data_IF_005087501792
#
_entry.id   IF_005087501792
#
_cell.length_a   1.000
_cell.length_b   1.000
_cell.length_c   1.000
_cell.angle_alpha   90.00
_cell.angle_beta   90.00
_cell.angle_gamma   90.00
#
_symmetry.space_group_name_H-M   'P 1'
#
loop_
_entity.id
_entity.type
_entity.pdbx_description
1 polymer ?
#
# COMPACT_ATOMS: atom_id res chain seq x y z
N UNK A 1 -5.84 -17.65 17.70
CA UNK A 1 -5.49 -17.27 16.00
C UNK A 1 -5.71 -16.03 15.73
N UNK A 2 -7.57 -15.44 16.35
CA UNK A 2 -7.86 -14.01 16.32
C UNK A 2 -7.27 -13.16 17.17
N UNK A 3 -6.93 -12.01 16.71
CA UNK A 3 -6.41 -10.27 16.67
C UNK A 3 -5.16 -10.40 16.02
N UNK A 4 -4.43 -9.04 16.48
CA UNK A 4 -3.44 -8.47 15.65
C UNK A 4 -2.33 -9.71 16.01
N UNK A 5 -0.90 -9.88 15.17
CA UNK A 5 -0.02 -10.46 15.63
C UNK A 5 1.02 -9.96 14.98
N UNK A 6 2.37 -8.93 15.73
CA UNK A 6 3.56 -8.73 15.07
C UNK A 6 4.51 -9.82 14.86
N UNK A 7 5.35 -10.48 13.86
CA UNK A 7 6.12 -11.13 14.29
C UNK A 7 7.35 -10.33 14.10
N UNK A 8 8.58 -10.45 14.77
CA UNK A 8 9.83 -10.05 14.14
C UNK A 8 11.29 -10.75 14.40
N UNK A 9 11.79 -10.96 12.71
CA UNK A 9 12.72 -12.05 12.42
C UNK A 9 14.00 -11.55 11.82
N UNK A 10 14.90 -11.75 12.32
CA UNK A 10 15.75 -11.26 11.64
C UNK A 10 15.97 -11.87 10.44
N UNK A 11 17.16 -11.24 9.09
CA UNK A 11 17.60 -11.87 7.86
C UNK A 11 18.07 -13.40 8.18
N UNK A 12 17.04 -14.37 6.81
CA UNK A 12 16.92 -16.04 6.99
C UNK A 12 16.54 -16.70 8.12
N UNK A 13 15.87 -16.08 8.83
CA UNK A 13 15.25 -16.72 9.95
C UNK A 13 13.67 -17.56 9.35
N UNK A 14 13.58 -17.10 8.43
CA UNK A 14 12.45 -17.55 7.97
C UNK A 14 11.29 -16.77 8.01
N UNK A 15 10.76 -15.49 7.59
CA UNK A 15 9.85 -14.63 7.78
C UNK A 15 9.25 -14.93 7.31
N UNK A 16 9.17 -15.33 5.54
CA UNK A 16 8.12 -15.68 4.49
C UNK A 16 7.69 -16.89 5.00
N UNK A 17 7.88 -17.95 5.39
CA UNK A 17 8.13 -19.52 5.76
C UNK A 17 7.25 -19.11 6.68
N UNK A 18 7.23 -18.61 8.08
CA UNK A 18 5.89 -18.67 9.31
C UNK A 18 4.87 -17.97 8.28
N UNK A 19 4.69 -17.28 7.46
CA UNK A 19 3.50 -16.70 7.11
C UNK A 19 2.82 -17.57 6.12
N UNK A 20 3.86 -18.21 5.29
CA UNK A 20 2.65 -19.46 4.42
C UNK A 20 2.51 -20.62 5.34
N UNK A 21 2.86 -21.02 6.21
CA UNK A 21 2.57 -22.03 7.29
C UNK A 21 1.25 -21.35 7.99
N UNK A 22 1.02 -20.17 8.17
CA UNK A 22 0.17 -20.08 8.79
C UNK A 22 -1.35 -19.41 7.88
N UNK A 23 -0.68 -19.12 6.53
CA UNK A 23 -1.85 -19.23 5.77
C UNK A 23 -2.31 -20.66 5.48
N UNK A 24 -1.78 -21.99 5.36
CA UNK A 24 -1.68 -23.29 5.09
C UNK A 24 -2.94 -23.77 6.58
N UNK A 25 -2.39 -23.02 7.92
CA UNK A 25 -2.87 -23.84 8.99
C UNK A 25 -4.07 -22.84 9.02
N UNK A 26 -4.31 -21.68 8.91
CA UNK A 26 -5.77 -21.17 8.61
C UNK A 26 -6.89 -21.88 8.01
N UNK A 27 -6.60 -22.44 6.82
CA UNK A 27 -7.46 -23.32 6.10
C UNK A 27 -7.58 -24.56 5.85
N UNK A 28 -6.55 -25.46 6.56
CA UNK A 28 -6.42 -26.49 6.94
C UNK A 28 -7.21 -27.26 8.58
N UNK A 29 -7.10 -26.09 9.07
CA UNK A 29 -7.92 -26.75 10.78
C UNK A 29 -8.46 -25.62 10.81
N UNK A 30 -8.69 -24.35 10.13
CA UNK A 30 -9.87 -23.64 10.71
C UNK A 30 -10.89 -23.35 9.64
N UNK A 31 -10.85 -23.88 8.58
CA UNK A 31 -11.61 -24.10 8.01
C UNK A 31 -12.08 -22.71 6.78
N UNK A 32 -10.88 -22.04 6.63
CA UNK A 32 -10.94 -20.21 6.44
C UNK A 32 -10.77 -20.33 4.69
N UNK A 33 -12.15 -19.84 3.97
CA UNK A 33 -11.65 -20.03 2.26
C UNK A 33 -10.15 -19.28 2.25
N UNK A 34 -9.92 -19.86 1.02
CA UNK A 34 -8.66 -18.99 0.52
C UNK A 34 -9.02 -17.66 -0.08
N UNK A 35 -10.38 -17.57 -0.21
CA UNK A 35 -10.89 -15.97 -1.07
C UNK A 35 -11.04 -15.07 0.68
N UNK A 36 -11.16 -15.22 1.78
CA UNK A 36 -11.22 -14.69 2.82
C UNK A 36 -9.74 -14.62 3.32
N UNK A 37 -8.58 -14.93 3.42
CA UNK A 37 -7.49 -14.58 3.24
C UNK A 37 -6.57 -14.01 2.07
N UNK A 38 -6.26 -12.71 2.47
CA UNK A 38 -4.91 -11.96 1.83
C UNK A 38 -4.30 -11.36 2.31
N UNK A 39 -3.08 -11.68 1.39
CA UNK A 39 -1.65 -11.83 2.06
C UNK A 39 -0.74 -11.14 0.55
N UNK A 40 -0.18 -9.80 1.52
CA UNK A 40 0.51 -8.81 0.88
C UNK A 40 1.91 -9.19 0.98
N UNK A 41 2.66 -8.74 -0.28
CA UNK A 41 4.42 -8.75 -0.54
C UNK A 41 4.77 -7.09 -0.90
N UNK A 42 6.14 -7.21 -0.77
CA UNK A 42 6.58 -5.92 -1.92
C UNK A 42 6.47 -6.08 -3.02
N UNK A 43 7.12 -7.56 -3.44
CA UNK A 43 7.77 -7.91 -5.16
C UNK A 43 6.63 -8.54 -5.72
N UNK A 44 6.64 -8.66 -6.93
CA UNK A 44 5.86 -10.09 -8.05
C UNK A 44 6.50 -11.35 -7.89
N UNK A 45 7.60 -11.07 -7.30
CA UNK A 45 8.73 -12.34 -7.35
C UNK A 45 8.40 -13.19 -6.26
N UNK A 46 7.93 -12.31 -4.79
CA UNK A 46 8.21 -12.61 -3.72
C UNK A 46 6.59 -12.86 -3.46
N UNK A 47 5.99 -12.41 -4.05
CA UNK A 47 4.25 -13.24 -4.28
C UNK A 47 4.22 -14.32 -4.86
N UNK A 48 4.83 -14.67 -6.33
CA UNK A 48 4.45 -15.71 -7.07
C UNK A 48 5.44 -16.98 -5.99
N UNK A 49 6.37 -16.77 -5.19
CA UNK A 49 7.01 -17.13 -4.78
C UNK A 49 5.95 -17.83 -3.38
N UNK A 50 5.37 -16.70 -2.53
CA UNK A 50 4.95 -17.33 -1.59
C UNK A 50 3.02 -18.17 -2.21
N UNK A 51 2.82 -17.84 -3.53
CA UNK A 51 1.90 -18.99 -4.14
C UNK A 51 2.42 -20.43 -4.27
N UNK A 52 3.49 -20.53 -4.07
CA UNK A 52 3.92 -21.63 -4.93
C UNK A 52 4.14 -21.95 -3.48
N UNK A 53 4.45 -21.63 -2.59
CA UNK A 53 4.55 -22.65 -1.50
C UNK A 53 3.36 -22.90 -0.98
N UNK A 54 2.47 -22.04 -0.82
CA UNK A 54 1.17 -22.13 0.43
C UNK A 54 0.56 -23.03 -0.55
N UNK A 55 0.66 -23.25 -2.54
CA UNK A 55 -0.03 -24.14 -3.18
C UNK A 55 0.41 -25.41 -2.92
N UNK A 56 1.97 -25.69 -2.59
CA UNK A 56 2.58 -27.08 -1.96
C UNK A 56 2.00 -27.36 -0.98
N UNK A 57 2.03 -26.71 -0.42
CA UNK A 57 1.67 -27.02 1.22
C UNK A 57 0.33 -27.77 1.10
N UNK A 58 -0.97 -26.96 0.45
CA UNK A 58 -2.42 -27.06 0.63
C UNK A 58 -2.73 -28.12 -0.49
N UNK A 59 -1.32 -28.64 -1.15
CA UNK A 59 -2.07 -29.44 -2.41
C UNK A 59 -2.97 -29.08 -3.54
N UNK A 60 -2.83 -27.25 -3.61
CA UNK A 60 -3.73 -27.04 -4.46
C UNK A 60 -3.40 -27.08 -5.81
N UNK A 61 -4.50 -27.48 -7.20
CA UNK A 61 -4.69 -27.02 -8.33
C UNK A 61 -4.78 -25.86 -8.83
N UNK A 62 -4.91 -25.04 -8.27
CA UNK A 62 -5.58 -23.41 -8.63
C UNK A 62 -4.82 -22.46 -7.79
N UNK A 63 -3.57 -21.64 -8.03
CA UNK A 63 -3.24 -20.53 -6.96
C UNK A 63 -3.97 -19.69 -6.49
N UNK A 64 -3.88 -19.44 -4.96
CA UNK A 64 -4.53 -18.23 -4.36
C UNK A 64 -5.07 -17.13 -5.03
N UNK A 65 -5.73 -16.29 -5.32
CA UNK A 65 -6.06 -15.58 -5.69
C UNK A 65 -5.69 -13.99 -5.48
N UNK A 66 -5.84 -13.53 -4.13
CA UNK A 66 -5.48 -12.77 -2.64
C UNK A 66 -3.77 -12.54 -1.94
N UNK A 67 -3.17 -13.61 -2.89
CA UNK A 67 -1.73 -13.64 -2.92
C UNK A 67 -0.99 -12.46 -3.81
N UNK A 68 -0.96 -11.58 -3.29
CA UNK A 68 -0.37 -10.45 -4.27
C UNK A 68 0.49 -8.82 -3.29
N UNK A 69 1.04 -8.43 -4.74
CA UNK A 69 2.00 -6.95 -3.68
C UNK A 69 0.20 -6.22 -3.72
N UNK A 70 1.02 -4.96 -2.58
CA UNK A 70 0.03 -3.86 -2.68
C UNK A 70 -0.41 -3.29 -3.79
N UNK A 71 0.14 -3.01 -4.97
CA UNK A 71 -0.20 -2.31 -5.77
C UNK A 71 -0.95 -3.01 -6.67
N UNK A 72 -0.81 -4.04 -6.95
CA UNK A 72 -1.63 -5.41 -7.68
C UNK A 72 -3.11 -5.60 -6.75
N UNK A 73 -3.17 -5.31 -5.75
CA UNK A 73 -4.43 -5.56 -4.79
C UNK A 73 -5.31 -3.89 -5.36
N UNK A 74 -4.76 -3.09 -5.31
CA UNK A 74 -5.13 -1.81 -5.75
C UNK A 74 -5.54 -1.52 -6.81
N UNK A 75 -4.76 -1.89 -7.86
CA UNK A 75 -5.79 -2.16 -9.34
C UNK A 75 -6.70 -3.00 -9.22
N UNK A 76 -6.66 -4.63 -8.74
CA UNK A 76 -8.18 -4.80 -8.50
C UNK A 76 -9.20 -4.09 -8.13
N UNK A 77 -8.76 -3.76 -7.09
CA UNK A 77 -9.66 -3.05 -5.94
C UNK A 77 -10.61 -1.94 -7.15
N UNK A 78 -9.58 -1.42 -7.60
CA UNK A 78 -9.70 0.03 -8.16
C UNK A 78 -10.96 -0.36 -9.73
N UNK A 79 -10.09 -1.38 -10.53
CA UNK A 79 -11.19 -1.76 -11.87
C UNK A 79 -12.17 -2.07 -11.55
N UNK A 80 -12.60 -2.42 -10.27
CA UNK A 80 -14.04 -2.94 -9.93
C UNK A 80 -14.98 -1.30 -9.51
N UNK A 81 -14.36 -0.79 -8.22
CA UNK A 81 -15.01 0.20 -7.77
C UNK A 81 -14.76 1.64 -8.72
N UNK A 82 -13.70 2.22 -9.04
CA UNK A 82 -12.68 3.49 -9.74
C UNK A 82 -13.85 4.39 -10.34
N UNK A 83 -14.95 4.02 -10.82
CA UNK A 83 -16.07 4.89 -11.39
C UNK A 83 -16.79 5.59 -10.23
N UNK A 84 -16.50 5.60 -8.51
CA UNK A 84 -16.97 5.97 -7.30
C UNK A 84 -15.95 7.26 -7.25
N UNK A 85 -15.07 7.37 -7.27
CA UNK A 85 -14.16 7.75 -7.71
C UNK A 85 -13.61 8.84 -8.94
N UNK A 86 -14.17 8.76 -9.89
CA UNK A 86 -14.51 9.36 -11.19
C UNK A 86 -13.54 8.88 -11.88
N UNK A 87 -13.09 7.96 -11.79
CA UNK A 87 -12.14 7.23 -12.92
C UNK A 87 -12.97 6.12 -13.37
N UNK A 88 -12.86 5.70 -14.90
CA UNK A 88 -13.25 4.78 -15.83
C UNK A 88 -12.67 3.28 -15.39
N UNK A 89 -12.90 2.41 -15.39
CA UNK A 89 -12.64 0.90 -15.32
C UNK A 89 -11.41 0.58 -15.95
N UNK A 90 -11.00 0.85 -17.13
CA UNK A 90 -9.85 0.93 -18.27
C UNK A 90 -9.07 1.74 -17.90
N UNK A 91 -8.71 2.44 -17.27
CA UNK A 91 -7.70 3.54 -16.88
C UNK A 91 -6.55 2.84 -17.12
N UNK A 92 -5.54 3.70 -17.48
CA UNK A 92 -4.06 3.76 -17.47
C UNK A 92 -3.04 3.68 -16.31
N UNK A 93 -2.20 3.23 -16.44
CA UNK A 93 -1.14 2.89 -15.39
C UNK A 93 0.30 3.76 -15.94
N UNK A 94 0.55 5.27 -15.36
CA UNK A 94 1.47 5.87 -15.94
C UNK A 94 2.93 5.27 -14.77
N UNK A 95 3.58 5.07 -15.72
CA UNK A 95 4.99 4.83 -15.02
C UNK A 95 5.74 6.11 -14.77
N UNK A 96 7.14 5.75 -14.50
CA UNK A 96 7.83 7.27 -14.02
C UNK A 96 8.43 7.93 -15.16
N UNK A 97 8.59 7.39 -16.13
CA UNK A 97 8.99 8.14 -17.84
C UNK A 97 7.67 9.01 -18.40
N UNK A 98 6.61 7.98 -17.90
CA UNK A 98 5.05 8.76 -18.41
C UNK A 98 4.93 9.63 -17.24
N UNK A 99 4.65 9.18 -15.79
CA UNK A 99 4.61 10.84 -15.00
C UNK A 99 5.52 11.63 -15.22
N UNK A 100 6.97 11.77 -15.11
CA UNK A 100 8.06 12.78 -15.68
C UNK A 100 7.76 13.75 -16.77
N UNK A 101 7.20 12.84 -17.83
CA UNK A 101 6.58 13.40 -18.84
C UNK A 101 5.54 14.64 -18.88
N UNK A 102 4.56 14.25 -17.94
CA UNK A 102 3.44 15.05 -17.96
C UNK A 102 3.95 15.86 -16.70
N UNK A 103 4.28 15.80 -15.67
CA UNK A 103 5.30 17.42 -14.89
C UNK A 103 5.73 18.10 -15.46
N UNK A 104 6.58 17.67 -16.62
CA UNK A 104 7.30 18.44 -17.75
C UNK A 104 6.68 19.53 -18.81
N UNK A 105 5.31 18.97 -18.75
CA UNK A 105 4.41 19.97 -19.23
C UNK A 105 3.24 20.55 -18.69
N UNK A 106 3.49 20.17 -17.15
CA UNK A 106 2.48 20.97 -16.03
C UNK A 106 3.85 21.76 -15.98
N UNK A 107 4.96 21.72 -15.74
CA UNK A 107 6.27 22.71 -16.04
C UNK A 107 6.21 23.99 -16.61
N UNK A 108 5.71 23.65 -17.76
CA UNK A 108 6.07 24.52 -19.14
C UNK A 108 5.07 25.45 -19.30
N UNK A 109 3.44 24.65 -18.65
CA UNK A 109 2.53 25.53 -18.95
C UNK A 109 2.44 26.73 -17.44
N UNK A 110 2.94 25.97 -16.18
CA UNK A 110 3.17 26.88 -15.49
C UNK A 110 4.27 28.04 -14.91
N UNK A 111 5.19 28.11 -16.70
CA UNK A 111 6.19 29.00 -16.49
C UNK A 111 7.57 29.10 -15.40
N UNK A 112 7.54 27.33 -15.29
CA UNK A 112 8.64 27.08 -14.39
C UNK A 112 9.75 27.08 -15.39
N UNK A 113 11.26 27.31 -15.38
CA UNK A 113 11.92 26.81 -15.74
C UNK A 113 13.37 25.82 -15.77
N UNK A 114 12.62 24.88 -16.68
CA UNK A 114 13.46 23.49 -16.99
C UNK A 114 15.20 23.88 -17.18
N UNK A 115 15.59 24.61 -17.07
CA UNK A 115 16.97 24.71 -16.82
C UNK A 115 17.30 25.06 -15.44
N UNK A 116 16.54 25.84 -14.56
CA UNK A 116 16.87 26.07 -13.47
C UNK A 116 16.33 24.83 -12.47
N UNK A 117 15.05 23.76 -12.71
CA UNK A 117 14.47 22.99 -12.09
C UNK A 117 14.06 21.87 -12.90
N UNK A 118 14.97 20.17 -12.35
CA UNK A 118 14.55 19.54 -13.40
C UNK A 118 13.24 19.09 -13.07
N UNK A 119 12.42 18.07 -14.07
CA UNK A 119 11.39 17.41 -13.71
C UNK A 119 10.93 16.28 -12.78
N UNK A 120 12.19 15.77 -12.63
CA UNK A 120 12.62 14.88 -11.59
C UNK A 120 12.19 15.15 -10.01
N UNK A 121 13.10 16.02 -10.16
CA UNK A 121 12.87 16.94 -8.49
C UNK A 121 11.46 17.18 -8.19
N UNK A 122 10.55 17.72 -9.19
CA UNK A 122 9.10 18.14 -9.10
C UNK A 122 8.82 16.96 -8.47
N UNK A 123 9.06 15.52 -8.97
CA UNK A 123 7.72 15.07 -9.25
C UNK A 123 8.58 13.85 -7.95
N UNK A 124 9.36 13.71 -7.65
CA UNK A 124 10.41 13.23 -6.44
C UNK A 124 9.08 14.00 -5.02
N UNK A 125 9.20 15.08 -4.88
CA UNK A 125 8.37 15.91 -4.00
C UNK A 125 6.92 16.38 -4.33
N UNK A 126 6.15 15.77 -5.40
CA UNK A 126 4.73 15.43 -5.29
C UNK A 126 4.97 13.82 -4.69
N UNK A 127 5.61 12.62 -5.23
CA UNK A 127 5.57 11.78 -4.81
C UNK A 127 5.67 11.02 -3.27
N UNK A 128 6.48 12.17 -2.76
CA UNK A 128 6.80 12.39 -1.59
C UNK A 128 5.68 12.90 -0.63
N UNK A 129 4.69 14.22 -1.19
CA UNK A 129 3.09 14.36 -0.79
C UNK A 129 2.54 13.67 -0.81
N UNK A 130 2.28 12.79 -2.15
CA UNK A 130 1.27 11.86 -2.06
C UNK A 130 1.67 10.75 -1.13
N UNK A 131 2.58 10.30 -0.86
CA UNK A 131 2.72 9.51 0.11
C UNK A 131 2.41 9.76 1.64
N UNK A 132 2.60 11.04 1.76
CA UNK A 132 1.98 11.75 3.02
C UNK A 132 0.63 11.45 3.08
N UNK A 133 -0.58 11.54 2.35
CA UNK A 133 -1.58 11.52 1.98
C UNK A 133 -1.89 13.39 2.14
N UNK A 134 -0.53 14.28 1.80
CA UNK A 134 -0.92 15.21 1.15
C UNK A 134 -1.72 16.10 0.10
N UNK A 135 -2.66 16.58 0.07
CA UNK A 135 -3.26 17.15 -0.96
C UNK A 135 -2.72 18.47 -1.55
N UNK A 136 -2.98 18.34 -2.56
CA UNK A 136 -2.02 19.73 -3.72
C UNK A 136 -2.64 20.92 -2.73
N UNK A 137 -4.08 21.26 -2.85
CA UNK A 137 -4.31 22.12 -1.46
C UNK A 137 -3.67 22.37 -0.09
N UNK A 138 -3.51 21.56 0.41
CA UNK A 138 -3.18 21.25 1.96
C UNK A 138 -1.45 21.98 1.76
N UNK A 139 -0.75 21.20 0.05
CA UNK A 139 0.54 21.59 0.35
C UNK A 139 1.05 22.40 -0.25
N UNK A 140 -0.29 23.91 -0.88
CA UNK A 140 0.02 25.35 -0.94
C UNK A 140 -0.22 25.83 0.46
N UNK A 141 -0.88 25.12 1.48
CA UNK A 141 -1.24 26.07 2.26
C UNK A 141 0.08 26.18 3.19
N UNK A 142 0.61 24.86 3.12
CA UNK A 142 1.78 25.22 4.39
C UNK A 142 3.34 24.98 3.82
N UNK A 143 2.74 25.73 2.25
CA UNK A 143 4.24 26.06 1.40
C UNK A 143 4.73 27.17 2.43
N UNK A 144 5.97 26.89 2.53
CA UNK A 144 7.13 27.99 3.54
C UNK A 144 8.09 28.39 2.22
N UNK A 145 8.14 28.24 1.31
CA UNK A 145 8.94 28.90 0.02
C UNK A 145 8.55 28.61 -0.96
N UNK A 146 8.92 29.59 -1.73
CA UNK A 146 8.73 29.55 -3.32
C UNK A 146 8.40 28.79 -4.04
N UNK A 147 9.89 27.67 -3.81
CA UNK A 147 9.92 26.14 -3.98
C UNK A 147 8.70 25.26 -3.91
N UNK A 148 8.16 25.31 -2.88
CA UNK A 148 7.11 24.32 -2.17
C UNK A 148 6.15 25.11 -3.16
N UNK A 149 5.73 26.25 -2.91
CA UNK A 149 4.61 26.57 -3.71
C UNK A 149 4.39 26.04 -5.27
N UNK A 150 5.88 26.20 -5.99
CA UNK A 150 5.54 26.08 -7.45
C UNK A 150 5.83 24.48 -7.37
N UNK A 151 6.03 23.70 -6.72
CA UNK A 151 5.46 22.52 -6.65
C UNK A 151 4.26 21.97 -6.53
N UNK A 152 3.85 22.46 -5.23
CA UNK A 152 2.14 22.50 -5.18
C UNK A 152 1.16 22.93 -6.10
N UNK A 153 1.55 23.73 -7.12
CA UNK A 153 0.80 24.51 -8.25
C UNK A 153 0.87 23.14 -9.41
N UNK A 154 2.32 22.64 -9.60
CA UNK A 154 2.43 21.99 -10.37
C UNK A 154 2.04 20.24 -10.12
N UNK A 155 1.92 19.97 -8.91
CA UNK A 155 0.68 18.80 -8.05
C UNK A 155 -0.20 18.93 -8.18
N UNK A 156 -1.47 20.66 -8.36
CA UNK A 156 -2.50 20.25 -8.64
C UNK A 156 -2.75 20.06 -9.99
N UNK A 157 -1.86 20.74 -11.13
CA UNK A 157 -1.99 20.68 -12.76
C UNK A 157 -1.53 19.46 -13.15
N UNK A 158 -0.79 18.46 -12.69
CA UNK A 158 -0.38 17.41 -12.97
C UNK A 158 -1.95 16.28 -12.29
N UNK A 159 -2.37 16.55 -11.03
CA UNK A 159 -3.27 15.55 -10.24
C UNK A 159 -4.93 16.25 -11.59
N UNK A 160 -4.83 16.99 -12.27
CA UNK A 160 -5.80 17.44 -13.05
C UNK A 160 -5.54 16.08 -14.62
N UNK A 161 -4.34 16.63 -15.08
CA UNK A 161 -4.38 16.17 -16.26
C UNK A 161 -4.43 14.06 -16.00
N UNK A 162 -3.71 13.73 -14.96
CA UNK A 162 -4.19 12.44 -14.66
C UNK A 162 -5.49 11.56 -14.57
N UNK A 163 -6.50 12.96 -14.14
CA UNK A 163 -8.06 12.56 -14.25
C UNK A 163 -8.51 12.66 -15.72
N UNK A 164 -8.16 13.85 -16.38
CA UNK A 164 -8.66 14.05 -17.45
C UNK A 164 -8.25 12.94 -18.40
N UNK A 165 -6.99 12.31 -18.50
CA UNK A 165 -6.94 11.11 -19.44
C UNK A 165 -7.27 9.89 -18.70
N UNK A 166 -8.11 9.68 -17.89
CA UNK A 166 -8.39 8.40 -16.63
C UNK A 166 -6.89 7.93 -16.40
N UNK A 167 -6.12 8.36 -16.28
CA UNK A 167 -4.80 7.67 -15.72
C UNK A 167 -4.40 7.99 -14.51
N UNK A 168 -3.59 6.83 -13.71
CA UNK A 168 -3.10 6.88 -12.40
C UNK A 168 -1.43 6.38 -12.58
N UNK A 169 -1.14 7.07 -11.56
CA UNK A 169 0.55 6.90 -11.60
C UNK A 169 0.83 5.60 -10.07
N UNK A 170 1.69 5.17 -10.05
CA UNK A 170 1.94 4.19 -8.87
C UNK A 170 1.37 4.33 -7.38
N UNK A 171 1.92 6.27 -7.59
CA UNK A 171 1.09 6.43 -5.87
C UNK A 171 -0.40 6.87 -6.11
N UNK A 172 -0.73 6.99 -6.97
CA UNK A 172 -2.45 7.20 -7.22
C UNK A 172 -2.98 5.67 -7.06
N UNK A 173 -2.46 4.60 -7.39
CA UNK A 173 -2.88 3.55 -7.27
C UNK A 173 -3.12 3.32 -5.91
N UNK A 174 -2.52 3.74 -4.85
CA UNK A 174 -2.36 3.20 -3.06
C UNK A 174 -3.36 4.36 -2.82
N UNK A 175 -3.17 5.29 -3.02
CA UNK A 175 -3.97 6.59 -2.43
C UNK A 175 -5.19 6.98 -2.63
N UNK A 176 -6.03 6.55 -4.17
CA UNK A 176 -7.02 6.53 -4.41
C UNK A 176 -7.57 5.18 -4.20
N UNK A 177 -7.24 4.09 -3.64
CA UNK A 177 -7.82 2.90 -2.94
C UNK A 177 -7.99 3.67 -1.65
N UNK A 178 -7.35 4.04 -1.07
CA UNK A 178 -7.19 4.65 0.31
C UNK A 178 -8.62 5.22 0.46
N UNK A 179 -8.46 6.60 -0.27
CA UNK A 179 -9.60 7.55 -0.87
C UNK A 179 -10.76 6.77 -0.89
N UNK A 180 -11.07 5.59 -1.79
CA UNK A 180 -12.17 5.30 -2.48
C UNK A 180 -12.43 4.53 -1.13
N UNK A 181 -12.12 3.81 -0.29
CA UNK A 181 -12.34 2.95 0.86
C UNK A 181 -12.79 4.11 2.22
N UNK A 182 -12.15 4.91 2.23
CA UNK A 182 -12.67 6.06 2.96
C UNK A 182 -13.91 6.93 2.96
N UNK A 183 -14.25 6.83 1.56
CA UNK A 183 -14.93 8.32 1.05
C UNK A 183 -16.61 7.11 0.99
N UNK A 184 -16.44 5.37 0.82
CA UNK A 184 -17.32 4.48 0.52
C UNK A 184 -17.70 3.78 1.31
N UNK A 185 -18.58 3.83 2.61
CA UNK A 185 -18.84 2.50 3.78
C UNK A 185 -19.12 1.76 3.24
N UNK A 186 -20.04 1.48 1.99
CA UNK A 186 -20.37 -0.03 1.46
C UNK A 186 -19.36 -0.93 0.99
N UNK A 187 -18.24 -0.15 0.12
CA UNK A 187 -17.13 -0.58 -0.75
C UNK A 187 -16.03 -0.90 0.65
N UNK A 188 -15.96 -0.10 1.61
CA UNK A 188 -15.09 -0.24 2.88
C UNK A 188 -15.34 -1.72 3.26
N UNK A 189 -16.70 -1.97 3.77
CA UNK A 189 -17.65 -3.04 4.54
C UNK A 189 -17.54 -4.23 3.68
N UNK A 190 -17.63 -4.21 2.01
CA UNK A 190 -17.56 -5.05 1.32
C UNK A 190 -16.33 -6.23 1.09
N UNK A 191 -14.98 -5.07 1.11
CA UNK A 191 -13.51 -5.22 1.30
C UNK A 191 -13.37 -5.61 2.51
N UNK A 192 -13.13 -5.26 3.60
CA UNK A 192 -13.27 -5.82 4.95
C UNK A 192 -13.67 -6.56 5.66
N UNK A 193 -14.86 -7.07 5.22
CA UNK A 193 -15.52 -8.50 5.45
C UNK A 193 -15.35 -9.07 4.92
N UNK A 194 -14.75 -9.46 3.35
CA UNK A 194 -14.41 -10.25 2.86
C UNK A 194 -12.94 -10.77 2.74
N UNK A 195 -11.89 -10.09 3.86
CA UNK A 195 -10.87 -10.01 4.39
C UNK A 195 -10.50 -10.57 5.89
N UNK A 196 -11.02 -11.60 6.15
CA UNK A 196 -10.79 -12.47 7.28
C UNK A 196 -9.60 -12.48 8.12
N UNK A 197 -8.80 -12.33 7.33
CA UNK A 197 -7.19 -12.48 7.71
C UNK A 197 -6.70 -11.55 6.84
N UNK A 198 -5.83 -10.99 7.02
CA UNK A 198 -4.65 -10.12 6.31
C UNK A 198 -3.50 -10.43 6.84
N UNK A 199 -2.46 -10.43 6.31
CA UNK A 199 -1.24 -10.85 6.50
C UNK A 199 -0.11 -10.05 5.25
N UNK A 200 0.76 -9.20 6.02
CA UNK A 200 1.96 -8.54 5.06
C UNK A 200 3.41 -9.28 5.65
N UNK A 201 3.95 -9.41 4.74
CA UNK A 201 5.38 -9.52 4.40
C UNK A 201 6.48 -8.68 4.32
N UNK A 202 7.63 -8.27 4.90
CA UNK A 202 8.70 -7.40 4.83
C UNK A 202 7.66 -6.02 5.51
N UNK A 203 7.06 -6.11 6.70
CA UNK A 203 6.28 -4.72 7.36
C UNK A 203 7.43 -3.62 7.67
N UNK A 204 8.65 -3.85 8.04
CA UNK A 204 9.58 -2.91 7.83
C UNK A 204 9.58 -1.61 6.67
N UNK A 205 9.26 -2.09 5.61
CA UNK A 205 9.59 -1.39 4.26
C UNK A 205 8.14 -0.79 4.49
N UNK A 206 6.52 -1.15 4.91
CA UNK A 206 5.61 -0.28 4.70
C UNK A 206 5.81 1.57 4.94
N UNK A 207 5.32 1.96 3.66
CA UNK A 207 5.01 3.75 3.95
C UNK A 207 3.96 3.54 4.60
N UNK A 208 2.95 5.23 4.99
CA UNK A 208 2.21 5.61 5.67
C UNK A 208 0.93 4.99 4.93
N UNK A 209 0.66 5.33 3.32
CA UNK A 209 -0.63 5.25 2.71
C UNK A 209 -0.59 3.20 2.74
N UNK A 210 0.28 2.60 3.08
CA UNK A 210 0.69 1.20 2.42
C UNK A 210 -0.52 0.70 4.04
N UNK A 211 0.11 1.38 5.68
CA UNK A 211 -0.33 1.19 6.82
C UNK A 211 -1.68 1.42 6.51
N UNK A 212 -2.05 2.65 6.18
CA UNK A 212 -3.66 3.05 6.17
C UNK A 212 -4.38 2.01 5.24
N UNK A 213 -3.97 1.73 4.09
CA UNK A 213 -4.51 0.66 3.39
C UNK A 213 -4.91 -0.69 4.34
N UNK A 214 -3.89 -1.30 5.14
CA UNK A 214 -3.75 -2.34 5.98
C UNK A 214 -4.85 -1.96 6.89
N UNK A 215 -5.06 -0.75 7.45
CA UNK A 215 -5.90 -0.86 8.97
C UNK A 215 -7.48 -0.58 8.30
N UNK A 216 -7.67 -0.02 6.99
CA UNK A 216 -8.87 0.25 6.64
C UNK A 216 -9.80 -1.79 6.20
N UNK A 217 -8.68 -2.54 5.13
CA UNK A 217 -8.58 -3.60 5.02
C UNK A 217 -9.04 -4.58 5.80
N UNK A 218 -8.51 -4.36 7.43
CA UNK A 218 -8.72 -5.11 8.64
C UNK A 218 -9.97 -4.75 9.41
N UNK A 219 -10.09 -3.36 9.57
CA UNK A 219 -11.15 -2.93 10.45
C UNK A 219 -12.25 -3.66 11.16
N UNK A 220 -12.71 -4.30 10.54
CA UNK A 220 -13.71 -5.43 10.72
C UNK A 220 -13.30 -6.63 11.54
N UNK A 221 -12.26 -7.01 11.36
CA UNK A 221 -12.25 -8.72 11.70
C UNK A 221 -11.20 -8.38 12.22
N UNK A 222 -9.82 -7.37 12.49
CA UNK A 222 -8.76 -7.20 13.53
C UNK A 222 -7.49 -8.44 13.13
N UNK A 223 -7.78 -9.20 12.11
CA UNK A 223 -7.20 -9.99 12.34
C UNK A 223 -6.15 -9.82 11.08
N UNK A 224 -5.03 -9.02 11.61
CA UNK A 224 -3.40 -9.04 11.07
C UNK A 224 -2.38 -9.78 11.45
N UNK A 225 -1.82 -10.35 10.58
CA UNK A 225 -0.48 -11.13 10.95
C UNK A 225 0.47 -10.38 10.11
N UNK A 226 1.72 -9.48 10.26
CA UNK A 226 2.64 -8.91 10.48
C UNK A 226 3.74 -9.47 10.25
N UNK A 227 4.73 -9.44 9.66
CA UNK A 227 6.22 -10.00 9.52
C UNK A 227 7.24 -8.73 8.92
N UNK A 228 8.35 -8.80 9.76
CA UNK A 228 9.35 -7.64 9.86
C UNK A 228 10.20 -7.78 10.45
N UNK A 229 11.38 -6.86 9.89
CA UNK A 229 12.72 -7.43 10.67
C UNK A 229 13.04 -5.76 10.71
N UNK A 230 13.20 -5.30 12.09
CA UNK A 230 13.93 -3.85 12.30
C UNK A 230 15.05 -3.70 12.03
N UNK A 231 15.73 -4.58 11.48
CA UNK A 231 17.57 -4.20 11.20
C UNK A 231 17.28 -4.16 9.58
N UNK A 232 16.54 -4.86 9.23
CA UNK A 232 16.48 -4.40 7.50
C UNK A 232 15.43 -3.54 6.88
N UNK A 233 15.24 -2.17 8.12
CA UNK A 233 14.86 -1.33 7.05
C UNK A 233 15.22 0.10 6.41
N UNK A 234 15.40 -0.59 5.04
CA UNK A 234 16.16 -0.08 4.04
C UNK A 234 15.68 0.67 3.18
N UNK A 235 13.99 0.71 2.96
CA UNK A 235 13.32 1.94 2.65
C UNK A 235 12.88 3.11 3.56
N UNK A 236 14.01 3.65 4.36
CA UNK A 236 13.46 4.84 5.02
C UNK A 236 13.25 6.19 4.23
N UNK A 237 14.12 6.01 3.29
CA UNK A 237 13.86 6.94 1.87
C UNK A 237 12.46 7.02 1.41
N UNK A 238 11.82 6.10 1.52
CA UNK A 238 10.32 6.02 0.42
C UNK A 238 9.52 6.27 1.53
N UNK A 239 9.86 6.51 2.95
CA UNK A 239 9.01 7.11 3.54
C UNK A 239 8.12 5.88 4.61
N UNK A 240 9.39 4.84 4.77
CA UNK A 240 8.92 3.55 5.31
C UNK A 240 9.46 4.46 7.02
N UNK A 241 8.56 4.26 7.73
CA UNK A 241 8.80 4.81 9.41
C UNK A 241 7.94 3.41 10.14
N UNK A 242 8.82 2.95 10.63
CA UNK A 242 8.30 1.60 11.46
C UNK A 242 7.69 1.98 12.76
N UNK A 243 8.09 3.18 13.23
CA UNK A 243 7.87 3.62 14.57
C UNK A 243 6.48 4.20 14.40
N UNK A 244 5.92 4.47 13.17
CA UNK A 244 5.00 5.48 13.19
C UNK A 244 3.67 4.15 13.14
N UNK A 245 4.38 3.07 12.70
CA UNK A 245 3.25 1.49 12.44
C UNK A 245 2.96 0.65 13.36
N UNK A 246 4.34 0.67 14.01
CA UNK A 246 4.68 -0.27 15.94
C UNK A 246 3.60 0.16 16.93
N UNK A 247 3.74 1.67 17.02
CA UNK A 247 3.74 2.34 18.66
C UNK A 247 1.76 2.56 18.42
N UNK A 248 1.20 3.26 17.24
CA UNK A 248 0.42 4.01 17.86
C UNK A 248 -0.75 3.33 17.37
N UNK A 249 -0.90 1.96 17.12
CA UNK A 249 -1.92 0.99 16.87
C UNK A 249 -1.86 -0.37 17.37
N UNK A 250 -1.09 -0.79 17.21
CA UNK A 250 -0.91 -2.43 18.36
C UNK A 250 -0.62 -1.64 19.35
N UNK A 251 -0.44 -0.73 20.38
CA UNK A 251 -0.73 -0.18 21.92
C UNK A 251 -2.11 0.34 22.23
N UNK A 252 -3.09 0.85 20.93
CA UNK A 252 -4.41 1.63 21.86
C UNK A 252 -5.32 0.05 22.30
N UNK A 253 -5.11 -1.18 21.84
CA UNK A 253 -5.35 -2.08 22.34
C UNK A 253 -4.94 -3.05 23.09
N UNK A 254 -4.64 -2.02 24.49
CA UNK A 254 -3.96 -2.63 25.70
C UNK A 254 -5.07 -3.77 26.42
N UNK A 255 -5.37 -4.50 25.88
CA UNK A 255 -5.66 -5.84 26.66
C UNK A 255 -5.57 -7.48 26.24
N UNK A 256 -4.29 -7.88 26.29
CA UNK A 256 -3.47 -9.23 26.30
C UNK A 256 -3.64 -9.91 25.18
N UNK A 257 -2.34 -9.95 24.73
CA UNK A 257 -2.00 -11.13 24.33
C UNK A 257 -1.21 -10.80 22.97
N UNK A 258 0.41 -10.21 23.24
CA UNK A 258 1.14 -10.16 22.44
C UNK A 258 2.50 -11.52 22.22
N UNK A 259 2.04 -12.10 21.25
CA UNK A 259 2.89 -12.86 20.82
C UNK A 259 4.08 -12.36 20.22
N UNK A 260 4.50 -11.32 21.04
CA UNK A 260 6.37 -11.73 20.24
C UNK A 260 7.29 -12.78 20.09
N UNK A 261 7.29 -13.62 19.14
CA UNK A 261 8.29 -14.82 18.97
C UNK A 261 9.34 -14.52 18.01
N UNK A 262 10.25 -13.72 19.29
CA UNK A 262 11.76 -13.58 18.67
C UNK A 262 12.07 -14.99 18.13
N UNK A 263 11.86 -15.15 17.28
CA UNK A 263 12.91 -16.06 16.69
C UNK A 263 14.49 -16.14 16.66
N UNK A 264 15.47 -16.78 17.47
CA UNK A 264 16.54 -16.51 17.57
C UNK A 264 17.19 -16.96 16.35
#
# INVERSE_FOLDING_TARGET
INGPVLIMAGAGSGKTRVLTHRYAHLVQHHNVDLEQILAITFTNKAADEMKSRIGSLLNLKISPKWISTFHSLCVKILRIHGDKIGYKNNFSIYDQSDSNKVVRNCMSENNVDLKQYSPKRFQAHISNLKNNMISPGEALQNAESFFEVKVAEIYSSYEKKLIMSNSMDFDDLLIKTVELLQTNEKILHYWSNKFQFVMVDEYQDTNFVQYKLVELLSSNNQNVCVVGDSDQSIYAFRGADIRTVSYTHLRAHETLRYLVCRLL
#
